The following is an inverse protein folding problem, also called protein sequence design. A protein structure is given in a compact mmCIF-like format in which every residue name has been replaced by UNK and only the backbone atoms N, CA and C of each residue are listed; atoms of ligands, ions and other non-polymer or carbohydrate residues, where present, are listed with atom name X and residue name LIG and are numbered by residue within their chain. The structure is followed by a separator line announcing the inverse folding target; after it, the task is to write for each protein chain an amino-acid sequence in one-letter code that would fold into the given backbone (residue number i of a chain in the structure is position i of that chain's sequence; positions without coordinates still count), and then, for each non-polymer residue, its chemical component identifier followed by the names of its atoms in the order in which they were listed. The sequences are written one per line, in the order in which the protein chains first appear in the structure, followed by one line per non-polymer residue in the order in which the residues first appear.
data_IF_896022535724
#
_entry.id   IF_896022535724
#
_cell.length_a   1.000
_cell.length_b   1.000
_cell.length_c   1.000
_cell.angle_alpha   90.00
_cell.angle_beta   90.00
_cell.angle_gamma   90.00
#
_symmetry.space_group_name_H-M   'P 1'
#
loop_
_entity.id
_entity.type
_entity.pdbx_description
1 polymer ?
#
# COMPACT_ATOMS: atom_id res chain seq x y z
N UNK A 1 -17.68 21.78 4.58
CA UNK A 1 -16.83 20.52 4.49
C UNK A 1 -17.91 19.51 4.78
N UNK A 2 -18.46 18.90 3.73
CA UNK A 2 -18.90 17.54 3.59
C UNK A 2 -18.61 16.10 3.45
N UNK A 3 -17.91 15.95 4.63
CA UNK A 3 -17.11 14.29 4.85
C UNK A 3 -18.15 13.24 5.04
N UNK A 4 -19.41 13.68 4.30
CA UNK A 4 -20.48 12.82 4.48
C UNK A 4 -20.57 11.36 2.96
N UNK A 5 -19.37 12.08 2.01
CA UNK A 5 -19.26 10.96 0.68
C UNK A 5 -17.79 10.29 0.69
N UNK A 6 -16.97 10.18 2.08
CA UNK A 6 -16.16 9.53 2.26
C UNK A 6 -16.21 8.17 2.79
N UNK A 7 -15.50 7.35 2.94
CA UNK A 7 -15.86 6.03 3.96
C UNK A 7 -14.70 6.42 4.75
N UNK A 8 -14.90 6.62 6.18
CA UNK A 8 -13.62 6.89 7.04
C UNK A 8 -13.04 5.68 7.56
N UNK A 9 -11.92 5.18 7.50
CA UNK A 9 -10.96 4.70 8.31
C UNK A 9 -9.98 5.20 9.76
N UNK A 10 -10.04 5.01 10.95
CA UNK A 10 -9.63 5.28 11.82
C UNK A 10 -8.21 4.59 12.19
N UNK A 11 -7.12 5.62 11.62
CA UNK A 11 -6.00 5.75 12.32
C UNK A 11 -5.98 5.04 13.88
N UNK A 12 -5.48 4.23 14.63
CA UNK A 12 -5.31 4.73 16.34
C UNK A 12 -5.07 6.21 16.54
N UNK A 13 -5.88 6.49 17.49
CA UNK A 13 -6.14 8.24 17.52
C UNK A 13 -4.98 9.21 17.64
N UNK A 14 -4.55 9.79 16.84
CA UNK A 14 -3.41 10.87 16.76
C UNK A 14 -3.93 11.64 17.00
N UNK A 15 -3.88 12.31 18.22
CA UNK A 15 -4.30 14.05 18.59
C UNK A 15 -3.43 14.93 17.82
N UNK A 16 -4.15 16.01 17.34
CA UNK A 16 -3.44 17.03 16.06
C UNK A 16 -2.44 17.41 16.19
N UNK A 17 -1.61 17.81 17.42
CA UNK A 17 -0.08 17.89 17.79
C UNK A 17 0.75 16.63 17.64
N UNK A 18 -0.05 15.54 17.70
CA UNK A 18 0.87 14.07 17.04
C UNK A 18 1.09 13.49 15.95
N UNK A 19 -0.60 14.17 15.12
CA UNK A 19 -0.38 14.21 13.68
C UNK A 19 0.45 15.16 12.95
N UNK A 20 0.67 16.30 13.42
CA UNK A 20 2.03 16.96 12.90
C UNK A 20 3.37 16.89 12.76
N UNK A 21 3.92 16.60 14.17
CA UNK A 21 4.81 15.62 14.55
C UNK A 21 5.37 14.82 13.89
N UNK A 22 4.23 13.40 13.39
CA UNK A 22 4.45 12.58 12.52
C UNK A 22 5.14 13.51 11.13
N UNK A 23 4.02 14.41 10.36
CA UNK A 23 4.22 15.28 9.16
C UNK A 23 5.68 15.37 9.61
N UNK A 24 6.00 16.33 10.50
CA UNK A 24 7.20 16.77 10.00
C UNK A 24 8.73 15.65 10.32
N UNK A 25 8.22 14.75 10.98
CA UNK A 25 9.10 13.33 11.18
C UNK A 25 9.34 12.91 10.03
N UNK A 26 7.97 12.90 9.45
CA UNK A 26 7.83 12.18 7.89
C UNK A 26 9.13 13.49 6.63
N UNK A 27 8.78 14.32 6.72
CA UNK A 27 9.26 15.65 5.93
C UNK A 27 10.75 15.37 6.32
N UNK A 28 11.08 15.29 7.86
CA UNK A 28 12.53 15.02 8.17
C UNK A 28 13.22 13.96 7.53
N UNK A 29 12.92 13.25 7.86
CA UNK A 29 13.11 11.64 7.12
C UNK A 29 13.36 11.57 5.66
N UNK A 30 12.49 11.85 5.17
CA UNK A 30 12.24 12.21 3.68
C UNK A 30 13.59 13.44 3.34
N UNK A 31 13.80 14.78 3.80
CA UNK A 31 14.97 15.75 3.48
C UNK A 31 16.33 14.79 3.92
N UNK A 32 16.28 13.89 4.83
CA UNK A 32 17.47 13.13 5.19
C UNK A 32 18.24 12.13 4.44
N UNK A 33 16.67 11.41 3.74
CA UNK A 33 17.28 10.36 2.80
C UNK A 33 16.88 10.86 1.58
N UNK A 34 16.72 11.80 0.98
CA UNK A 34 17.31 12.54 -0.28
C UNK A 34 17.79 12.54 -0.88
N UNK A 35 19.89 12.48 -0.64
CA UNK A 35 20.88 12.30 -1.14
C UNK A 35 21.16 10.75 -1.33
N UNK A 36 20.73 9.97 -1.19
CA UNK A 36 20.90 8.32 -0.79
C UNK A 36 20.29 8.15 -1.85
N UNK A 37 18.81 8.74 -2.15
CA UNK A 37 18.15 7.95 -3.68
C UNK A 37 18.23 8.66 -4.62
N UNK A 38 19.22 9.74 -4.90
CA UNK A 38 19.71 10.16 -6.52
C UNK A 38 21.29 9.03 -6.09
N UNK A 39 21.68 8.58 -5.07
CA UNK A 39 22.70 7.98 -5.51
C UNK A 39 22.50 6.49 -5.47
N UNK A 40 21.93 5.66 -5.21
CA UNK A 40 21.14 4.33 -5.28
C UNK A 40 20.71 3.66 -6.05
N UNK A 41 21.18 4.00 -7.76
CA UNK A 41 20.51 3.21 -8.77
C UNK A 41 20.89 1.57 -8.65
N UNK A 42 19.79 1.13 -7.77
CA UNK A 42 19.60 -0.17 -7.66
C UNK A 42 19.13 -0.33 -9.66
N UNK A 43 19.52 -1.44 -9.96
CA UNK A 43 18.83 -1.90 -11.23
C UNK A 43 18.05 -2.77 -10.30
N UNK A 44 16.85 -2.90 -10.38
CA UNK A 44 15.67 -3.84 -10.00
C UNK A 44 16.18 -4.99 -10.81
N UNK A 45 16.92 -6.41 -9.97
CA UNK A 45 17.44 -7.43 -10.62
C UNK A 45 15.82 -8.47 -11.26
N UNK A 46 16.56 -9.11 -12.05
CA UNK A 46 15.50 -9.25 -13.26
C UNK A 46 14.71 -10.23 -12.88
N UNK A 47 13.76 -11.32 -13.57
CA UNK A 47 12.43 -11.64 -13.32
C UNK A 47 12.84 -13.10 -11.98
N UNK A 48 12.00 -13.45 -11.38
CA UNK A 48 12.15 -13.41 -10.27
C UNK A 48 12.87 -14.13 -9.24
N UNK A 49 12.90 -12.94 -8.04
CA UNK A 49 13.27 -13.04 -6.84
C UNK A 49 12.78 -14.30 -6.05
N UNK A 50 13.61 -15.38 -6.48
CA UNK A 50 13.00 -16.62 -6.22
C UNK A 50 13.18 -17.11 -4.48
N UNK A 51 11.63 -16.93 -4.73
CA UNK A 51 11.79 -16.99 -3.00
C UNK A 51 10.81 -18.63 -2.61
N UNK A 52 12.11 -19.16 -2.09
CA UNK A 52 11.38 -20.69 -1.64
C UNK A 52 10.34 -20.52 -0.16
N UNK A 53 8.60 -20.59 -0.65
CA UNK A 53 8.02 -20.95 0.45
C UNK A 53 8.38 -21.23 1.62
N UNK A 54 9.15 -21.94 2.30
CA UNK A 54 10.00 -22.17 3.27
C UNK A 54 10.21 -20.85 3.92
N UNK A 55 11.08 -19.85 3.21
CA UNK A 55 11.70 -18.67 3.87
C UNK A 55 10.72 -17.75 3.91
N UNK A 56 9.41 -17.84 3.77
CA UNK A 56 8.56 -16.29 3.80
C UNK A 56 7.68 -17.10 5.03
N UNK A 57 7.25 -15.85 5.87
CA UNK A 57 6.03 -15.17 6.60
C UNK A 57 5.28 -16.12 6.46
N UNK A 58 4.35 -16.89 7.29
CA UNK A 58 2.93 -16.69 7.34
C UNK A 58 1.82 -15.79 6.59
N UNK A 59 2.30 -14.78 6.29
CA UNK A 59 1.56 -13.51 5.96
C UNK A 59 1.82 -13.34 4.72
N UNK A 60 3.13 -13.47 4.06
CA UNK A 60 3.64 -13.37 3.19
C UNK A 60 2.98 -14.49 1.99
N UNK A 61 3.13 -15.92 2.61
CA UNK A 61 3.18 -17.26 2.02
C UNK A 61 1.19 -17.02 1.90
N UNK A 62 0.28 -16.17 2.43
CA UNK A 62 -1.44 -16.12 2.58
C UNK A 62 -1.72 -15.77 0.79
N UNK A 63 -1.12 -15.09 0.48
CA UNK A 63 -1.54 -13.93 -0.98
C UNK A 63 -0.53 -14.97 -1.74
N UNK A 64 0.09 -15.69 -1.76
CA UNK A 64 1.53 -16.03 -2.77
C UNK A 64 0.88 -17.79 -3.26
N UNK A 65 0.08 -17.89 -2.10
CA UNK A 65 -0.33 -19.03 -2.35
C UNK A 65 -2.04 -19.31 -2.28
N UNK A 66 -2.27 -18.29 -1.98
CA UNK A 66 -3.82 -17.54 -1.96
C UNK A 66 -4.47 -17.29 -3.66
N UNK A 67 -3.43 -16.36 -3.71
CA UNK A 67 -3.71 -15.25 -5.01
C UNK A 67 -2.49 -15.38 -5.81
N UNK A 68 -2.05 -16.65 -6.36
CA UNK A 68 -0.45 -16.19 -6.75
C UNK A 68 -0.59 -15.36 -8.36
N UNK A 69 -1.90 -15.29 -9.06
CA UNK A 69 -2.19 -14.08 -10.14
C UNK A 69 -1.69 -12.56 -9.41
N UNK A 70 -2.16 -12.09 -8.31
CA UNK A 70 -2.24 -10.94 -7.38
C UNK A 70 -1.01 -10.76 -6.96
N UNK A 71 -0.50 -12.11 -6.28
CA UNK A 71 0.95 -11.50 -5.65
C UNK A 71 1.63 -11.22 -6.96
N UNK A 72 1.84 -11.88 -7.88
CA UNK A 72 2.92 -11.67 -9.68
C UNK A 72 2.13 -9.76 -9.85
N UNK A 73 1.04 -9.69 -9.66
CA UNK A 73 0.60 -8.27 -10.71
C UNK A 73 1.71 -7.50 -10.19
N UNK A 74 2.18 -6.53 -11.03
CA UNK A 74 3.41 -5.51 -10.89
C UNK A 74 2.68 -4.54 -9.97
N UNK A 75 2.88 -3.80 -8.94
CA UNK A 75 2.67 -2.58 -8.10
C UNK A 75 4.18 -1.62 -8.39
N UNK A 76 3.04 -0.72 -9.14
CA UNK A 76 4.23 0.53 -9.54
C UNK A 76 3.69 1.59 -8.53
N UNK A 77 5.03 2.43 -8.21
CA UNK A 77 4.67 3.28 -7.04
C UNK A 77 5.58 4.55 -7.43
N UNK A 78 4.55 5.36 -8.07
CA UNK A 78 4.08 6.72 -8.42
C UNK A 78 4.57 8.12 -7.48
N UNK A 79 5.52 8.51 -7.56
CA UNK A 79 6.12 10.07 -6.37
C UNK A 79 5.47 11.18 -6.89
N UNK A 80 5.14 11.82 -6.31
CA UNK A 80 5.03 13.31 -6.22
C UNK A 80 6.19 14.23 -6.86
N UNK A 81 5.83 15.55 -6.77
CA UNK A 81 6.77 17.18 -7.22
C UNK A 81 7.85 16.93 -5.97
N UNK A 82 9.05 17.34 -6.44
CA UNK A 82 9.93 17.11 -5.05
C UNK A 82 10.87 15.82 -4.71
N UNK A 83 9.29 14.84 -4.66
CA UNK A 83 9.38 14.09 -3.55
C UNK A 83 10.66 12.58 -4.94
N UNK A 84 10.98 11.83 -3.74
CA UNK A 84 12.20 10.32 -4.31
C UNK A 84 11.34 9.07 -4.19
N UNK A 85 11.89 8.22 -4.79
CA UNK A 85 11.65 6.75 -4.55
C UNK A 85 11.49 6.44 -2.68
N UNK A 86 12.18 7.58 -1.70
CA UNK A 86 12.00 6.77 -0.28
C UNK A 86 10.54 7.32 0.48
N UNK A 87 10.25 8.41 -0.05
CA UNK A 87 9.00 8.44 0.39
C UNK A 87 7.92 6.84 0.69
N UNK A 88 8.05 6.03 -0.51
CA UNK A 88 7.17 4.67 -0.51
C UNK A 88 8.16 3.82 0.11
N UNK A 89 9.23 4.08 0.96
CA UNK A 89 9.90 2.59 1.26
C UNK A 89 9.19 1.75 2.38
N UNK A 90 8.85 3.14 3.12
CA UNK A 90 8.16 1.60 4.14
C UNK A 90 6.34 1.67 3.72
N UNK A 91 6.32 2.18 3.13
CA UNK A 91 5.19 1.05 2.05
C UNK A 91 5.22 0.25 1.24
N UNK A 92 6.66 0.31 0.36
CA UNK A 92 6.35 -0.74 -0.25
C UNK A 92 7.17 -1.82 0.11
N UNK A 93 8.11 -1.74 1.44
CA UNK A 93 8.35 -2.98 2.29
C UNK A 93 7.15 -3.17 3.13
N UNK A 94 5.97 -3.12 3.14
CA UNK A 94 4.58 -3.57 3.95
C UNK A 94 3.96 -4.41 2.99
N UNK A 95 4.22 -3.76 1.95
CA UNK A 95 3.39 -4.64 0.11
C UNK A 95 4.19 -5.74 0.44
N UNK A 96 5.95 -5.50 0.17
CA UNK A 96 6.16 -6.67 0.29
C UNK A 96 5.91 -8.07 1.37
N UNK A 97 6.07 -7.56 2.50
CA UNK A 97 5.29 -8.41 3.36
C UNK A 97 4.04 -9.16 3.71
N UNK A 98 3.29 -8.30 2.79
CA UNK A 98 2.12 -8.79 2.34
C UNK A 98 1.84 -9.72 1.36
N UNK A 99 3.00 -9.96 0.33
CA UNK A 99 2.85 -11.12 -0.54
C UNK A 99 3.01 -10.22 -2.09
N UNK A 100 3.03 -9.36 -1.85
CA UNK A 100 3.21 -8.50 -3.34
C UNK A 100 4.31 -8.85 -4.01
N UNK A 101 4.84 -9.70 -4.80
CA UNK A 101 6.33 -9.81 -5.33
C UNK A 101 7.16 -9.12 -6.15
N UNK A 102 6.46 -8.09 -6.78
CA UNK A 102 6.57 -7.51 -7.99
C UNK A 102 6.29 -5.61 -7.31
N UNK A 103 6.91 -5.01 -6.85
CA UNK A 103 7.04 -3.82 -6.30
C UNK A 103 8.20 -2.66 -6.73
N UNK A 104 7.32 -1.82 -7.57
CA UNK A 104 8.60 -1.62 -8.62
C UNK A 104 8.41 0.57 -8.09
N UNK A 105 9.52 1.30 -7.69
CA UNK A 105 9.01 2.82 -7.89
C UNK A 105 9.30 3.10 -9.23
N UNK A 106 8.67 3.96 -9.56
CA UNK A 106 8.61 4.50 -10.78
C UNK A 106 8.85 6.22 -10.62
N UNK A 107 10.41 6.46 -11.01
CA UNK A 107 10.88 7.82 -11.23
C UNK A 107 10.17 8.46 -12.15
N UNK A 108 9.46 9.96 -11.94
CA UNK A 108 8.56 11.19 -12.45
C UNK A 108 9.78 11.72 -12.82
N UNK A 109 10.28 12.00 -14.21
CA UNK A 109 11.49 13.51 -14.33
C UNK A 109 11.30 14.63 -13.48
N UNK A 110 12.37 14.99 -12.92
CA UNK A 110 12.51 16.06 -11.99
C UNK A 110 11.87 17.36 -13.31
N UNK A 111 12.58 17.21 -14.43
CA UNK A 111 12.18 18.25 -15.47
C UNK A 111 11.15 17.89 -16.45
N UNK A 112 10.05 16.99 -15.90
CA UNK A 112 8.63 17.07 -16.51
C UNK A 112 8.05 18.52 -16.33
N UNK A 113 8.00 19.09 -17.38
CA UNK A 113 7.41 20.61 -17.18
C UNK A 113 6.01 20.56 -17.12
N UNK A 114 5.89 19.66 -17.14
CA UNK A 114 4.12 19.11 -17.33
C UNK A 114 3.21 17.97 -16.63
N UNK A 115 1.85 17.56 -16.25
CA UNK A 115 1.48 16.74 -15.93
C UNK A 115 1.55 15.87 -17.14
N UNK A 116 1.06 15.80 -17.78
CA UNK A 116 0.97 14.99 -19.76
C UNK A 116 2.10 14.45 -19.99
N UNK A 117 3.60 15.42 -20.19
CA UNK A 117 4.80 14.76 -20.39
C UNK A 117 5.38 13.94 -19.13
N UNK A 118 5.22 14.02 -17.98
CA UNK A 118 4.86 12.83 -17.35
C UNK A 118 4.18 11.95 -17.23
N UNK A 119 3.16 12.05 -17.49
CA UNK A 119 2.57 10.70 -18.11
C UNK A 119 2.75 10.39 -19.02
N UNK A 120 3.21 10.29 -20.09
CA UNK A 120 3.89 9.78 -21.31
C UNK A 120 5.28 9.05 -20.72
N UNK A 121 5.78 10.07 -19.80
CA UNK A 121 7.06 9.02 -19.10
C UNK A 121 6.77 7.67 -18.93
N UNK A 122 5.23 8.12 -17.49
CA UNK A 122 4.50 6.83 -16.99
C UNK A 122 4.16 5.41 -18.14
N UNK A 123 3.74 6.16 -18.87
CA UNK A 123 3.07 5.20 -20.08
C UNK A 123 4.35 4.13 -20.49
N UNK A 124 5.50 4.66 -20.94
CA UNK A 124 6.60 3.83 -21.08
C UNK A 124 7.09 2.75 -20.01
N UNK A 125 6.63 3.30 -18.53
CA UNK A 125 7.54 2.54 -17.64
C UNK A 125 6.65 1.44 -17.28
N UNK A 126 5.09 1.71 -17.60
CA UNK A 126 3.77 0.83 -17.21
C UNK A 126 4.15 -0.62 -18.06
N UNK A 127 4.61 -0.14 -19.76
CA UNK A 127 4.78 -0.98 -20.40
C UNK A 127 5.82 -1.47 -20.83
N UNK A 128 6.92 -1.22 -19.94
CA UNK A 128 8.36 -2.18 -19.68
C UNK A 128 8.04 -2.88 -18.24
N UNK A 129 6.98 -2.53 -17.80
CA UNK A 129 6.70 -3.52 -16.36
C UNK A 129 5.86 -4.65 -16.77
N UNK A 130 4.41 -4.18 -17.79
CA UNK A 130 4.11 -5.15 -18.46
C UNK A 130 4.89 -6.36 -19.10
N UNK A 131 5.91 -6.03 -20.01
CA UNK A 131 6.80 -6.76 -20.64
C UNK A 131 7.65 -7.91 -19.99
N UNK A 132 8.05 -6.92 -19.09
CA UNK A 132 9.19 -7.37 -18.42
C UNK A 132 8.70 -8.79 -17.28
N UNK A 133 7.50 -8.22 -16.95
CA UNK A 133 6.92 -9.07 -15.50
C UNK A 133 5.78 -10.46 -15.96
N UNK A 134 5.54 -10.37 -17.55
CA UNK A 134 4.12 -11.01 -18.25
C UNK A 134 3.32 -11.24 -17.31
N UNK A 135 2.76 -10.00 -16.96
CA UNK A 135 1.59 -9.91 -16.86
C UNK A 135 0.61 -8.85 -17.78
N UNK A 136 -0.54 -9.14 -18.13
CA UNK A 136 -1.15 -7.92 -18.63
C UNK A 136 -1.05 -6.80 -18.36
N UNK A 137 -1.54 -6.59 -17.02
CA UNK A 137 -1.75 -5.30 -16.54
C UNK A 137 -1.08 -5.52 -15.47
N UNK A 138 -1.21 -4.07 -14.57
CA UNK A 138 -0.58 -3.39 -13.14
C UNK A 138 -1.53 -2.94 -12.41
N UNK A 139 -1.05 -2.68 -11.50
CA UNK A 139 -1.76 -1.70 -10.25
C UNK A 139 -0.92 -0.54 -10.31
N UNK A 140 -1.35 0.67 -9.95
CA UNK A 140 -0.46 1.79 -9.77
C UNK A 140 -1.06 2.46 -8.10
N UNK A 141 -0.11 2.84 -7.38
CA UNK A 141 -0.28 3.35 -6.16
C UNK A 141 0.52 4.87 -6.24
N UNK A 142 0.29 5.87 -6.35
CA UNK A 142 0.65 7.08 -6.80
C UNK A 142 0.27 8.02 -5.60
N UNK A 143 1.26 9.25 -5.25
CA UNK A 143 1.06 10.07 -4.29
C UNK A 143 1.15 11.63 -4.71
N UNK A 144 0.47 12.32 -4.15
CA UNK A 144 0.32 14.07 -4.63
C UNK A 144 0.00 14.11 -6.03
N UNK A 145 0.65 15.14 -6.65
CA UNK A 145 1.30 14.97 -7.81
C UNK A 145 1.42 13.58 -8.83
N UNK A 146 2.33 12.80 -8.13
CA UNK A 146 2.32 11.28 -9.00
C UNK A 146 0.63 10.71 -9.21
N UNK A 147 -0.45 10.58 -8.89
CA UNK A 147 -1.55 10.62 -9.04
C UNK A 147 -2.27 11.20 -9.77
N UNK A 148 -2.18 12.46 -9.97
CA UNK A 148 -2.60 13.07 -11.30
C UNK A 148 -1.99 12.95 -12.70
N UNK A 149 -0.64 12.48 -12.76
CA UNK A 149 0.00 12.14 -13.62
C UNK A 149 -0.85 10.39 -13.98
N UNK A 150 -0.73 9.84 -12.82
CA UNK A 150 -1.37 7.91 -12.84
C UNK A 150 -2.66 8.25 -13.38
N UNK A 151 -3.90 8.96 -13.23
CA UNK A 151 -5.25 9.60 -13.70
C UNK A 151 -5.30 10.33 -14.86
N UNK A 152 -3.91 10.96 -15.30
CA UNK A 152 -4.17 11.48 -16.52
C UNK A 152 -3.55 10.26 -17.36
N UNK A 153 -2.67 9.48 -17.51
CA UNK A 153 -2.26 8.30 -18.52
C UNK A 153 -3.48 7.36 -18.46
N UNK A 154 -4.64 7.45 -17.53
CA UNK A 154 -5.67 6.32 -17.64
C UNK A 154 -6.69 6.87 -18.24
N UNK A 155 -6.63 7.96 -17.94
CA UNK A 155 -8.17 8.99 -18.48
C UNK A 155 -7.24 9.24 -20.29
N UNK A 156 -6.35 9.81 -20.59
CA UNK A 156 -6.40 10.21 -21.63
C UNK A 156 -5.45 9.61 -22.82
N UNK A 157 -4.52 8.88 -22.40
CA UNK A 157 -3.29 8.16 -22.73
C UNK A 157 -3.30 6.89 -22.75
N UNK A 158 -5.00 6.21 -22.85
CA UNK A 158 -5.36 4.49 -22.97
C UNK A 158 -4.38 3.49 -21.91
N UNK A 159 -4.18 4.33 -20.43
CA UNK A 159 -3.74 3.34 -19.84
C UNK A 159 -4.64 2.74 -18.96
N UNK A 160 -5.91 2.85 -19.19
CA UNK A 160 -7.50 1.69 -18.94
C UNK A 160 -7.17 0.25 -19.43
N UNK A 161 -6.33 0.15 -20.65
CA UNK A 161 -5.77 -1.01 -20.76
C UNK A 161 -5.35 -2.17 -20.07
N UNK A 162 -4.25 -1.28 -19.30
CA UNK A 162 -2.91 -2.21 -18.71
C UNK A 162 -3.74 -1.72 -16.84
N UNK A 163 -3.91 -0.58 -16.50
CA UNK A 163 -3.98 -0.26 -15.42
C UNK A 163 -5.30 -0.92 -14.42
N UNK A 164 -5.35 -1.77 -13.58
CA UNK A 164 -6.70 -2.87 -12.74
C UNK A 164 -6.57 -1.75 -11.90
N UNK A 165 -6.08 -1.53 -10.85
CA UNK A 165 -6.16 -0.03 -9.67
C UNK A 165 -5.71 0.78 -9.49
N UNK A 166 -5.86 1.94 -9.22
CA UNK A 166 -4.88 3.25 -9.84
C UNK A 166 -5.63 3.41 -7.89
N UNK A 167 -4.40 3.96 -7.35
CA UNK A 167 -4.65 3.97 -5.46
C UNK A 167 -3.94 5.27 -5.78
N UNK A 168 -4.60 6.35 -5.01
CA UNK A 168 -4.11 7.69 -5.21
C UNK A 168 -3.78 8.29 -3.96
N UNK A 169 -2.38 8.94 -3.01
CA UNK A 169 -2.69 9.13 -1.56
C UNK A 169 -2.27 10.90 -1.37
N UNK A 170 -3.27 11.40 -1.32
CA UNK A 170 -3.14 13.07 -0.99
C UNK A 170 -2.97 13.56 -2.73
N UNK A 171 -3.40 12.89 -3.65
CA UNK A 171 -3.59 13.66 -4.81
C UNK A 171 -4.61 14.66 -5.31
N UNK A 172 -4.16 15.97 -5.58
CA UNK A 172 -4.96 17.17 -5.40
C UNK A 172 -6.36 17.09 -7.09
N UNK A 173 -6.99 16.30 -6.67
CA UNK A 173 -7.74 15.83 -8.18
C UNK A 173 -8.65 17.08 -8.61
N UNK A 174 -9.07 18.14 -7.29
CA UNK A 174 -9.90 19.18 -7.87
C UNK A 174 -8.83 20.28 -7.63
N UNK A 175 -7.73 19.95 -7.74
CA UNK A 175 -6.42 21.04 -7.36
C UNK A 175 -6.35 21.47 -5.54
N UNK A 176 -5.32 22.82 -5.73
CA UNK A 176 -4.77 22.75 -4.27
C UNK A 176 -4.74 24.24 -4.19
N UNK A 177 -5.62 24.80 -3.39
CA UNK A 177 -5.71 26.21 -3.04
C UNK A 177 -4.46 26.69 -2.81
N UNK A 178 -3.08 25.64 -1.86
CA UNK A 178 -1.72 26.23 -1.68
C UNK A 178 -0.98 26.81 -3.02
N UNK A 179 -1.56 26.33 -4.01
CA UNK A 179 -1.07 26.43 -6.09
C UNK A 179 -1.78 27.99 -6.17
N UNK A 180 -3.01 28.64 -5.56
CA UNK A 180 -3.02 29.34 -5.60
C UNK A 180 -2.78 30.81 -5.50
N UNK A 181 -2.30 30.20 -4.16
CA UNK A 181 -1.28 31.35 -3.21
C UNK A 181 0.07 31.97 -3.97
N UNK A 182 0.58 30.60 -4.42
CA UNK A 182 2.21 31.04 -4.90
C UNK A 182 1.90 32.04 -6.76
N UNK A 183 2.59 32.82 -6.53
CA UNK A 183 2.79 34.26 -7.92
C UNK A 183 2.94 33.36 -8.99
N UNK A 184 1.86 33.72 -10.14
CA UNK A 184 1.94 33.29 -11.20
C UNK A 184 3.50 33.73 -12.54
N UNK A 185 4.20 34.13 -12.13
CA UNK A 185 5.18 34.41 -11.89
C UNK A 185 6.26 33.38 -11.99
N UNK A 186 5.89 32.39 -10.51
CA UNK A 186 6.86 31.12 -10.67
C UNK A 186 6.81 30.21 -11.94
N UNK A 187 8.05 29.93 -12.41
CA UNK A 187 8.28 29.43 -13.19
C UNK A 187 7.77 27.71 -13.83
N UNK A 188 7.54 27.36 -12.92
CA UNK A 188 7.38 25.79 -12.70
C UNK A 188 5.87 25.67 -12.62
N UNK A 189 5.80 25.31 -14.08
CA UNK A 189 4.49 24.95 -14.96
C UNK A 189 3.49 24.23 -14.39
N UNK A 190 4.39 23.34 -13.96
CA UNK A 190 3.23 22.18 -13.39
C UNK A 190 2.85 22.54 -11.69
N UNK A 191 2.93 23.69 -11.09
CA UNK A 191 2.65 24.22 -10.04
C UNK A 191 1.31 24.96 -10.47
N UNK A 192 1.28 25.67 -11.63
CA UNK A 192 0.60 26.63 -11.72
C UNK A 192 -0.95 25.23 -12.45
N UNK A 193 -0.79 24.11 -13.03
CA UNK A 193 -1.35 23.34 -13.58
C UNK A 193 -2.13 22.55 -12.07
N UNK A 194 -1.64 22.74 -10.68
CA UNK A 194 -2.20 22.11 -9.53
C UNK A 194 -3.14 23.33 -9.15
N UNK A 195 -3.12 24.60 -10.04
CA UNK A 195 -4.37 25.28 -9.54
C UNK A 195 -6.00 25.16 -9.48
N UNK A 196 -7.03 24.93 -8.49
CA UNK A 196 -8.35 24.75 -9.46
C UNK A 196 -8.81 25.56 -10.36
N UNK A 197 -9.28 24.17 -10.73
CA UNK A 197 -9.82 25.31 -12.38
C UNK A 197 -8.66 25.42 -13.60
N UNK A 198 -7.82 24.88 -13.17
CA UNK A 198 -6.40 24.67 -14.39
C UNK A 198 -7.29 23.80 -15.76
N UNK A 199 -6.19 24.18 -16.78
CA UNK A 199 -7.13 23.54 -18.26
C UNK A 199 -6.86 22.53 -18.15
N UNK A 200 -5.68 22.06 -17.21
CA UNK A 200 -5.13 19.80 -16.99
C UNK A 200 -6.73 19.80 -16.10
N UNK A 201 -7.14 20.29 -14.93
CA UNK A 201 -8.08 19.69 -14.31
C UNK A 201 -9.53 19.86 -15.16
N UNK A 202 -9.52 21.01 -15.59
CA UNK A 202 -11.15 20.99 -16.34
C UNK A 202 -11.10 19.85 -18.07
N UNK A 203 -9.62 19.81 -18.47
CA UNK A 203 -9.26 18.25 -19.12
C UNK A 203 -9.93 16.98 -18.49
N UNK A 204 -9.17 16.93 -17.18
CA UNK A 204 -9.29 15.87 -16.34
C UNK A 204 -10.96 15.24 -16.05
N UNK A 205 -11.77 16.79 -15.94
CA UNK A 205 -13.36 16.52 -15.68
C UNK A 205 -13.95 16.35 -16.85
N UNK A 206 -13.41 15.96 -18.21
CA UNK A 206 -13.75 15.91 -19.68
C UNK A 206 -14.58 14.48 -19.80
N UNK A 207 -15.71 14.41 -20.15
CA UNK A 207 -16.26 13.02 -20.34
C UNK A 207 -15.40 11.96 -20.81
N UNK A 208 -15.03 10.49 -19.77
CA UNK A 208 -14.56 9.59 -20.02
C UNK A 208 -14.61 8.16 -19.84
N UNK A 209 -15.77 7.54 -20.79
CA UNK A 209 -16.99 6.72 -20.96
C UNK A 209 -16.15 5.88 -21.23
N UNK A 210 -16.27 4.28 -20.44
CA UNK A 210 -16.29 2.96 -20.60
C UNK A 210 -14.72 2.92 -20.12
N UNK A 211 -14.24 3.61 -19.46
CA UNK A 211 -13.04 3.06 -18.15
C UNK A 211 -13.34 2.43 -17.13
N UNK A 212 -12.72 0.92 -17.06
CA UNK A 212 -12.50 0.01 -16.50
C UNK A 212 -12.07 -0.11 -14.89
N UNK A 213 -11.20 0.95 -15.29
CA UNK A 213 -9.61 0.93 -13.98
C UNK A 213 -10.41 1.62 -12.46
N UNK A 214 -10.16 0.90 -11.96
CA UNK A 214 -10.94 1.09 -10.49
C UNK A 214 -9.78 2.35 -9.70
N UNK A 215 -10.49 3.21 -9.65
CA UNK A 215 -9.82 4.30 -8.72
C UNK A 215 -10.11 4.74 -7.12
N UNK A 216 -8.95 4.67 -6.36
CA UNK A 216 -9.24 4.45 -4.81
C UNK A 216 -8.41 5.61 -4.33
N UNK A 217 -9.13 7.05 -4.10
CA UNK A 217 -8.67 8.00 -3.97
C UNK A 217 -8.49 8.35 -2.20
N UNK A 218 -7.65 8.45 -1.32
CA UNK A 218 -7.43 8.76 -0.36
C UNK A 218 -6.61 9.73 0.58
N UNK A 219 -7.55 10.26 0.96
CA UNK A 219 -7.04 11.45 1.58
C UNK A 219 -6.52 11.65 3.48
N UNK A 220 -6.36 12.60 3.29
CA UNK A 220 -5.52 12.49 4.89
C UNK A 220 -5.94 13.52 5.67
N UNK A 221 -6.68 13.09 6.91
CA UNK A 221 -7.94 14.09 7.78
C UNK A 221 -6.89 15.55 8.37
N UNK A 222 -5.64 15.50 8.54
CA UNK A 222 -4.88 16.55 9.15
C UNK A 222 -3.89 16.91 7.49
N UNK A 223 -4.10 16.69 6.54
CA UNK A 223 -3.96 16.97 5.24
C UNK A 223 -3.74 18.91 5.06
N UNK A 224 -2.97 19.31 4.93
CA UNK A 224 -3.21 21.25 4.85
C UNK A 224 -2.63 21.32 3.64
N UNK A 225 -1.90 20.42 2.56
CA UNK A 225 -1.21 21.02 1.47
C UNK A 225 -2.54 19.98 0.56
N UNK A 226 -3.21 19.36 0.84
CA UNK A 226 -4.14 18.78 -0.71
C UNK A 226 -5.27 18.41 1.13
N UNK A 227 -6.19 19.36 1.10
CA UNK A 227 -7.23 19.14 1.95
C UNK A 227 -8.14 17.89 1.53
N UNK A 228 -8.95 17.42 2.43
CA UNK A 228 -9.45 16.05 2.18
C UNK A 228 -10.69 16.61 0.68
N UNK A 229 -11.51 17.74 1.14
CA UNK A 229 -11.89 18.32 -0.13
C UNK A 229 -11.46 18.21 -1.55
N UNK A 230 -10.42 18.86 -1.69
CA UNK A 230 -9.13 19.03 -2.67
C UNK A 230 -9.08 17.51 -3.62
N UNK A 231 -8.95 16.47 -2.59
CA UNK A 231 -8.09 15.10 -2.82
C UNK A 231 -9.37 14.01 -3.20
N UNK A 232 -10.26 14.75 -2.91
CA UNK A 232 -11.79 13.62 -3.68
C UNK A 232 -11.78 14.02 -4.39
N UNK A 233 -11.80 12.12 -5.62
CA UNK A 233 -12.38 12.18 -7.26
C UNK A 233 -13.42 11.85 -7.13
N UNK A 234 -14.27 13.28 -7.69
CA UNK A 234 -15.75 12.73 -8.12
C UNK A 234 -15.78 12.92 -9.87
N UNK A 235 -15.84 11.61 -10.22
CA UNK A 235 -16.03 11.62 -11.96
C UNK A 235 -17.48 10.50 -12.50
N UNK A 236 -18.48 11.20 -13.50
CA UNK A 236 -19.57 10.41 -13.45
C UNK A 236 -19.02 8.98 -14.06
N UNK A 237 -17.76 8.91 -14.89
CA UNK A 237 -17.65 8.09 -15.80
C UNK A 237 -16.73 7.23 -15.28
N UNK A 238 -15.92 7.19 -13.94
CA UNK A 238 -14.97 6.42 -13.34
C UNK A 238 -15.48 6.00 -12.12
N UNK A 239 -14.75 4.61 -11.84
CA UNK A 239 -15.78 3.33 -10.82
C UNK A 239 -14.62 4.24 -9.32
N UNK A 240 -15.03 4.99 -8.77
CA UNK A 240 -14.39 5.88 -7.84
C UNK A 240 -14.92 5.15 -6.13
N UNK A 241 -13.82 4.74 -5.57
CA UNK A 241 -13.82 4.73 -4.03
C UNK A 241 -13.26 6.24 -3.40
N UNK A 242 -13.54 7.08 -2.78
CA UNK A 242 -13.18 7.98 -2.02
C UNK A 242 -12.92 7.65 -0.33
N UNK A 243 -11.59 7.57 0.52
CA UNK A 243 -11.64 7.13 1.38
C UNK A 243 -10.70 8.23 2.18
N UNK A 244 -11.49 8.20 3.64
CA UNK A 244 -10.54 9.09 4.35
C UNK A 244 -9.83 8.55 5.62
N UNK A 245 -8.45 8.87 5.90
CA UNK A 245 -7.78 8.13 6.76
C UNK A 245 -7.28 9.40 7.88
N UNK A 246 -8.36 9.42 8.93
CA UNK A 246 -8.31 10.51 9.93
C UNK A 246 -6.48 10.50 10.64
N UNK A 247 -6.70 11.61 11.25
CA UNK A 247 -5.13 11.73 12.21
C UNK A 247 -3.65 12.22 11.04
N UNK A 248 -3.77 11.97 9.78
CA UNK A 248 -2.76 11.88 8.93
C UNK A 248 -2.52 12.95 7.88
N UNK A 249 -1.54 13.18 7.79
CA UNK A 249 -1.30 14.59 6.85
C UNK A 249 -0.76 14.03 5.59
N UNK A 250 -0.26 14.86 4.85
CA UNK A 250 0.08 14.99 3.37
C UNK A 250 1.11 13.80 3.11
N UNK A 251 2.47 14.19 4.35
CA UNK A 251 3.56 13.25 3.68
C UNK A 251 3.80 11.46 4.87
N UNK A 252 2.77 11.87 5.43
CA UNK A 252 2.67 10.89 6.27
C UNK A 252 1.57 9.41 6.01
N UNK A 253 0.69 9.71 5.04
CA UNK A 253 0.03 9.07 4.17
C UNK A 253 1.13 7.48 4.08
N UNK A 254 1.67 7.74 3.42
CA UNK A 254 2.40 6.80 2.43
C UNK A 254 3.33 5.88 3.75
N UNK A 255 3.63 6.41 4.84
CA UNK A 255 4.32 6.22 6.28
C UNK A 255 3.37 5.05 6.68
N UNK A 256 1.85 5.39 6.86
CA UNK A 256 0.66 4.94 7.22
C UNK A 256 0.51 3.54 7.57
N UNK A 257 0.61 3.03 8.52
CA UNK A 257 0.08 1.62 8.55
C UNK A 257 -1.34 1.03 8.02
N UNK A 258 -1.99 2.00 8.58
CA UNK A 258 -3.31 1.78 7.93
C UNK A 258 -3.64 2.16 6.64
N UNK A 259 -2.95 3.06 5.89
CA UNK A 259 -2.64 3.07 4.39
C UNK A 259 -2.16 2.02 3.88
N UNK A 260 -1.46 0.94 4.40
CA UNK A 260 -0.76 -0.13 3.57
C UNK A 260 -1.56 -1.14 3.60
N UNK A 261 -2.49 -1.39 4.99
CA UNK A 261 -3.82 -2.26 4.80
C UNK A 261 -4.11 -2.30 4.24
N UNK A 262 -4.53 -0.90 3.46
CA UNK A 262 -5.85 -0.26 2.54
C UNK A 262 -5.23 -0.86 1.51
N UNK A 263 -4.18 -0.21 0.80
CA UNK A 263 -3.72 -0.52 -0.40
C UNK A 263 -3.66 -2.13 -0.42
N UNK A 264 -3.13 -2.71 0.52
CA UNK A 264 -3.15 -4.50 0.03
C UNK A 264 -4.77 -4.47 -0.09
N UNK A 265 -5.31 -4.50 1.04
CA UNK A 265 -6.74 -4.93 0.60
C UNK A 265 -7.60 -4.65 -0.65
N UNK A 266 -7.27 -3.18 -1.49
CA UNK A 266 -7.93 -2.59 -2.61
C UNK A 266 -7.00 -3.62 -3.72
N UNK A 267 -5.73 -3.51 -4.13
CA UNK A 267 -5.11 -4.32 -4.58
C UNK A 267 -5.28 -6.19 -4.86
N UNK A 268 -6.03 -6.32 -3.62
CA UNK A 268 -6.36 -7.88 -3.94
C UNK A 268 -7.68 -7.71 -4.34
N UNK A 269 -8.54 -8.74 -5.41
CA UNK A 269 -9.64 -8.55 -5.79
C UNK A 269 -10.75 -9.14 -4.36
N UNK A 270 -11.90 -9.19 -4.20
CA UNK A 270 -12.61 -9.46 -3.08
C UNK A 270 -12.73 -10.68 -3.43
N UNK A 271 -12.17 -11.47 -2.34
CA UNK A 271 -12.24 -12.92 -2.38
C UNK A 271 -13.73 -13.56 -2.53
N UNK A 272 -14.46 -14.40 -3.26
CA UNK A 272 -15.76 -14.86 -3.46
C UNK A 272 -15.79 -15.24 -1.74
N UNK A 273 -16.74 -14.66 -1.33
CA UNK A 273 -17.31 -15.54 0.05
C UNK A 273 -16.70 -16.99 0.38
N UNK A 274 -15.75 -17.86 0.51
CA UNK A 274 -15.54 -18.78 0.48
C UNK A 274 -16.78 -19.43 1.61
N UNK A 275 -17.19 -20.70 0.74
CA UNK A 275 -18.47 -21.33 1.35
C UNK A 275 -18.02 -21.39 2.53
N UNK A 276 -18.69 -21.27 3.64
CA UNK A 276 -18.69 -21.32 5.45
C UNK A 276 -17.93 -22.78 5.73
N UNK A 277 -16.38 -22.93 5.79
CA UNK A 277 -15.59 -24.71 6.19
C UNK A 277 -17.25 -25.11 7.32
N UNK A 278 -17.40 -25.83 7.38
CA UNK A 278 -18.67 -26.28 8.11
C UNK A 278 -17.84 -26.79 9.07
N UNK A 279 -18.65 -26.48 9.97
CA UNK A 279 -17.74 -26.62 11.90
C UNK A 279 -17.19 -27.91 11.42
N UNK A 280 -15.71 -28.42 11.76
CA UNK A 280 -15.49 -29.77 12.43
C UNK A 280 -16.87 -30.79 12.84
N UNK A 281 -17.19 -31.43 12.20
CA UNK A 281 -18.34 -32.61 12.68
C UNK A 281 -17.61 -33.31 14.23
N UNK A 282 -18.34 -32.92 14.93
CA UNK A 282 -18.52 -33.80 16.12
C UNK A 282 -17.69 -35.42 16.18
N UNK A 283 -16.72 -35.28 17.33
CA UNK A 283 -16.56 -36.93 16.80
C UNK A 283 -17.59 -37.74 16.56
N UNK A 284 -17.37 -38.45 16.37
CA UNK A 284 -18.64 -39.58 16.30
C UNK A 284 -18.55 -40.85 17.42
N UNK A 285 -19.37 -40.94 18.43
CA UNK A 285 -19.00 -41.48 19.79
C UNK A 285 -19.55 -42.94 18.98
N UNK A 286 -17.92 -44.00 18.75
CA UNK A 286 -18.35 -45.19 18.39
C UNK A 286 -17.62 -46.02 17.59
N UNK A 287 -16.23 -46.12 17.88
CA UNK A 287 -15.31 -47.07 17.70
C UNK A 287 -14.47 -47.28 18.91
N UNK A 288 -14.58 -49.07 19.21
CA UNK A 288 -14.12 -49.75 20.37
C UNK A 288 -12.78 -49.92 20.04
N UNK A 289 -11.66 -49.13 21.62
CA UNK A 289 -10.91 -49.31 21.79
C UNK A 289 -10.19 -50.42 22.20
N UNK A 290 -9.12 -50.91 20.98
CA UNK A 290 -9.02 -52.08 21.02
C UNK A 290 -7.61 -52.06 22.55
N UNK A 291 -7.86 -53.59 23.29
CA UNK A 291 -7.37 -53.46 24.58
C UNK A 291 -5.97 -54.59 23.73
N UNK A 292 -4.63 -54.17 24.07
CA UNK A 292 -3.74 -55.32 23.74
C UNK A 292 -3.34 -55.16 25.42
N UNK A 293 -3.60 -56.00 26.04
CA UNK A 293 -2.32 -56.75 26.63
C UNK A 293 -0.95 -57.61 26.29
N UNK A 294 -0.35 -57.43 26.92
CA UNK A 294 1.09 -57.95 26.87
C UNK A 294 1.77 -58.29 28.54
N UNK A 295 1.53 -59.22 29.09
CA UNK A 295 2.81 -58.98 29.95
C UNK A 295 3.91 -59.78 29.99
N UNK A 296 4.88 -59.86 31.11
CA UNK A 296 6.00 -60.89 31.17
C UNK A 296 7.09 -60.64 30.23
N UNK A 297 8.36 -60.75 30.94
CA UNK A 297 8.79 -60.13 32.01
C UNK A 297 10.57 -60.42 32.49
N UNK A 298 10.93 -59.93 33.36
CA UNK A 298 12.18 -60.10 34.33
C UNK A 298 13.30 -59.75 33.18
N UNK A 299 14.01 -58.76 33.55
CA UNK A 299 15.57 -58.81 34.55
C UNK A 299 15.97 -57.60 35.16
N UNK A 300 16.88 -57.56 36.70
CA UNK A 300 17.36 -56.91 37.59
C UNK A 300 18.02 -57.49 38.61
N UNK A 301 19.08 -57.64 38.82
CA UNK A 301 19.06 -56.43 40.12
C UNK A 301 20.87 -55.96 40.33
N UNK A 302 20.58 -54.59 40.79
CA UNK A 302 20.88 -53.81 41.72
C UNK A 302 22.47 -52.79 41.37
N UNK A 303 22.21 -51.82 41.53
CA UNK A 303 22.88 -51.27 42.77
C UNK A 303 22.60 -49.45 42.88
N UNK A 304 22.74 -49.51 44.42
CA UNK A 304 22.13 -47.79 45.04
C UNK A 304 23.04 -46.94 44.67
N UNK A 305 22.83 -45.45 44.46
CA UNK A 305 22.53 -44.71 45.78
C UNK A 305 21.97 -43.50 45.74
N UNK A 306 20.93 -43.08 46.49
CA UNK A 306 20.00 -42.01 47.23
C UNK A 306 21.55 -40.51 46.97
N UNK A 307 20.40 -39.87 46.76
CA UNK A 307 20.72 -38.37 47.26
C UNK A 307 19.35 -37.23 47.05
N UNK A 308 18.69 -37.57 48.34
CA UNK A 308 17.79 -36.62 48.43
C UNK A 308 17.96 -35.01 48.46
N UNK A 309 17.19 -34.04 48.42
CA UNK A 309 16.93 -32.75 48.81
C UNK A 309 16.02 -32.03 48.33
N UNK A 310 14.60 -32.21 48.72
CA UNK A 310 13.97 -30.88 49.88
C UNK A 310 14.14 -29.46 49.87
N UNK A 311 12.76 -28.83 49.99
CA UNK A 311 13.07 -27.19 50.30
C UNK A 311 12.34 -26.98 49.12
N UNK A 312 10.93 -26.47 48.70
CA UNK A 312 10.44 -25.64 49.61
C UNK A 312 10.37 -24.11 48.70
N UNK A 313 9.37 -23.77 48.18
CA UNK A 313 8.09 -22.44 48.05
C UNK A 313 8.84 -21.05 48.75
N UNK A 314 9.19 -20.40 48.02
CA UNK A 314 8.08 -18.84 48.69
C UNK A 314 7.95 -17.98 47.67
N UNK A 315 7.51 -17.14 46.91
CA UNK A 315 6.53 -15.94 47.14
C UNK A 315 6.84 -14.91 47.68
N UNK A 316 6.73 -13.92 47.03
CA UNK A 316 6.47 -12.57 47.61
C UNK A 316 7.48 -11.33 47.96
N UNK A 317 7.61 -10.15 47.96
CA UNK A 317 6.97 -8.61 47.55
C UNK A 317 7.60 -7.92 47.33
N UNK A 318 7.35 -6.74 46.78
CA UNK A 318 7.39 -5.64 46.40
C UNK A 318 8.59 -4.61 47.53
N UNK A 319 9.61 -3.89 46.55
CA UNK A 319 9.23 -2.59 46.83
C UNK A 319 10.08 -1.54 45.69
#
# INVERSE_FOLDING_TARGET
MDTRLFTRLGATQFDGVKGLMVEAACIATHAALYPAAVVGRRRDEGPTDRYRLADLTPLQRGLIVGDPATAGTPVLLVHGLVDNRSVFARLERSLRRRGFTTVTSVDVPLFATSVEAAAVALAAAVEQAVRRHGHPDVNIVAHSLGGLVARYYVQRLGGDEYVRTLITLASPHNGTRLASRLPRAVAYRVLAQLRPGSALLQELAEPAPGLRTRFVAVAGGLDTVVRPDEARLDHPDLHTENVLVDGVGHHGLPFCGAVAQLTSRRLTPAQPTAPAVPAPAAPVAGAPQATAATGLATDQPESATSLRLVGTICQKETV
#
